data_IF_259947760291
#
_entry.id   IF_259947760291
#
_cell.length_a   1.000
_cell.length_b   1.000
_cell.length_c   1.000
_cell.angle_alpha   90.00
_cell.angle_beta   90.00
_cell.angle_gamma   90.00
#
_symmetry.space_group_name_H-M   'P 1'
#
loop_
_entity.id
_entity.type
_entity.pdbx_description
1 polymer ?
#
# COMPACT_ATOMS: atom_id res chain seq x y z
N UNK A 1 6.32 -31.44 -7.59
CA UNK A 1 5.45 -30.65 -6.85
C UNK A 1 5.08 -29.47 -7.10
N UNK A 2 3.76 -28.96 -8.23
CA UNK A 2 3.63 -27.53 -7.72
C UNK A 2 2.49 -27.26 -7.01
N UNK A 3 3.04 -26.40 -5.76
CA UNK A 3 2.46 -25.37 -4.72
C UNK A 3 1.53 -25.20 -5.33
N UNK A 4 -0.14 -25.36 -5.52
CA UNK A 4 -1.08 -24.22 -5.97
C UNK A 4 -0.69 -23.27 -5.31
N UNK A 5 -0.28 -21.98 -5.51
CA UNK A 5 -0.76 -20.59 -5.11
C UNK A 5 -1.92 -20.43 -5.10
N UNK A 6 -3.15 -20.96 -4.54
CA UNK A 6 -4.36 -20.65 -4.51
C UNK A 6 -4.66 -19.53 -2.95
N UNK A 7 -3.36 -18.46 -3.26
CA UNK A 7 -3.89 -17.58 -2.77
C UNK A 7 -4.86 -16.59 -3.31
N UNK A 8 -6.59 -16.69 -2.90
CA UNK A 8 -7.34 -16.15 -3.01
C UNK A 8 -7.13 -14.65 -2.09
N UNK A 9 -6.78 -13.77 -2.98
CA UNK A 9 -7.05 -12.30 -2.04
C UNK A 9 -8.22 -12.08 -1.66
N UNK A 10 -8.73 -11.81 -0.39
CA UNK A 10 -9.53 -11.31 0.53
C UNK A 10 -10.37 -10.19 -0.18
N UNK A 11 -11.58 -9.82 0.09
CA UNK A 11 -11.76 -8.79 0.84
C UNK A 11 -12.22 -8.17 2.15
N UNK A 12 -11.71 -7.23 2.23
CA UNK A 12 -11.53 -7.13 3.94
C UNK A 12 -12.27 -4.91 3.83
N UNK A 13 -13.46 -5.79 4.77
CA UNK A 13 -14.31 -4.31 5.21
C UNK A 13 -13.96 -3.69 6.48
N UNK A 14 -13.71 -2.65 6.38
CA UNK A 14 -13.41 -1.47 7.54
C UNK A 14 -14.88 -0.93 7.77
N UNK A 15 -14.72 -0.16 8.96
CA UNK A 15 -16.02 0.36 9.09
C UNK A 15 -16.22 1.45 8.35
N UNK A 16 -15.52 2.54 7.45
CA UNK A 16 -15.65 3.15 6.04
C UNK A 16 -15.29 2.86 5.12
N UNK A 17 -14.79 1.78 4.52
CA UNK A 17 -14.06 1.16 3.34
C UNK A 17 -14.26 0.01 3.23
N UNK A 18 -14.21 -0.44 1.72
CA UNK A 18 -14.15 -1.50 1.40
C UNK A 18 -12.89 -1.90 0.78
N UNK A 19 -11.71 -2.90 1.02
CA UNK A 19 -10.52 -3.56 0.84
C UNK A 19 -11.03 -4.03 -0.51
N UNK A 20 -11.07 -4.13 -1.91
CA UNK A 20 -10.81 -5.02 -3.22
C UNK A 20 -9.95 -5.42 -3.84
N UNK A 21 -9.75 -6.01 -4.19
CA UNK A 21 -8.66 -6.34 -5.36
C UNK A 21 -8.93 -5.27 -6.54
N UNK A 22 -7.91 -4.79 -7.15
CA UNK A 22 -8.32 -4.12 -8.85
C UNK A 22 -9.14 -4.71 -9.65
N UNK A 23 -9.09 -3.57 -10.02
CA UNK A 23 -10.19 -3.81 -11.37
C UNK A 23 -9.18 -2.68 -12.64
N UNK A 24 -9.77 -3.12 -13.35
CA UNK A 24 -9.38 -2.30 -15.08
C UNK A 24 -10.18 -1.08 -15.26
N UNK A 25 -11.00 -0.88 -14.35
CA UNK A 25 -12.10 0.34 -14.53
C UNK A 25 -11.36 1.16 -13.64
N UNK A 26 -10.65 0.71 -12.45
CA UNK A 26 -10.17 1.40 -11.78
C UNK A 26 -8.98 2.78 -12.20
N UNK A 27 -8.25 2.08 -13.31
CA UNK A 27 -7.39 2.89 -14.32
C UNK A 27 -7.35 4.60 -14.18
N UNK A 28 -8.37 5.09 -14.63
CA UNK A 28 -8.87 6.81 -14.48
C UNK A 28 -8.55 7.17 -13.04
N UNK A 29 -8.81 7.00 -12.42
CA UNK A 29 -9.00 7.01 -11.17
C UNK A 29 -7.14 7.52 -10.29
N UNK A 30 -6.98 5.95 -10.49
CA UNK A 30 -5.62 5.83 -10.45
C UNK A 30 -4.42 6.65 -11.01
N UNK A 31 -4.50 6.69 -11.82
CA UNK A 31 -3.88 7.67 -12.80
C UNK A 31 -3.99 8.93 -12.50
N UNK A 32 -4.96 9.59 -12.10
CA UNK A 32 -5.21 11.00 -11.53
C UNK A 32 -4.55 11.09 -10.76
N UNK A 33 -4.77 10.50 -9.64
CA UNK A 33 -3.86 10.28 -8.47
C UNK A 33 -2.28 10.29 -8.26
N UNK A 34 -2.18 9.10 -8.90
CA UNK A 34 -0.49 8.97 -9.13
C UNK A 34 0.27 10.01 -9.90
N UNK A 35 -0.68 11.29 -10.79
CA UNK A 35 0.49 12.28 -11.39
C UNK A 35 0.81 12.94 -10.34
N UNK A 36 -0.14 12.86 -9.43
CA UNK A 36 0.01 14.34 -8.43
C UNK A 36 1.53 14.06 -7.31
N UNK A 37 2.64 14.98 -7.73
CA UNK A 37 3.55 15.00 -7.14
C UNK A 37 3.70 14.20 -5.88
N UNK A 38 2.78 14.86 -5.00
CA UNK A 38 2.62 14.75 -3.31
C UNK A 38 2.22 13.37 -3.17
N UNK A 39 1.71 12.74 -3.98
CA UNK A 39 1.33 11.42 -3.51
C UNK A 39 2.98 10.03 -4.22
N UNK A 40 3.40 10.47 -5.48
CA UNK A 40 4.68 9.91 -6.27
C UNK A 40 5.98 9.96 -5.44
N UNK A 41 6.00 11.08 -4.90
CA UNK A 41 7.53 10.93 -4.01
C UNK A 41 7.24 10.91 -2.78
N UNK A 42 6.22 10.28 -1.94
CA UNK A 42 6.27 9.98 -0.86
C UNK A 42 6.04 8.04 -1.17
N UNK A 43 6.30 7.70 -2.09
CA UNK A 43 6.36 6.18 -2.48
C UNK A 43 7.39 5.75 -3.14
N UNK A 44 7.53 4.57 -3.35
CA UNK A 44 9.45 4.42 -3.75
C UNK A 44 9.21 4.02 -5.60
N UNK A 45 8.05 3.93 -5.63
CA UNK A 45 7.82 2.91 -7.04
C UNK A 45 7.07 3.61 -8.04
N UNK A 46 6.55 5.02 -7.65
CA UNK A 46 5.62 5.79 -8.45
C UNK A 46 6.67 6.88 -9.40
N UNK A 47 6.79 6.36 -10.80
CA UNK A 47 7.67 7.99 -11.24
C UNK A 47 6.73 9.06 -11.35
N UNK A 48 7.46 10.54 -11.39
CA UNK A 48 6.52 11.64 -11.66
C UNK A 48 7.65 12.24 -12.56
N UNK A 49 7.53 12.74 -13.71
CA UNK A 49 5.78 12.71 -14.24
C UNK A 49 5.79 11.58 -14.67
N UNK A 50 4.50 11.02 -14.68
CA UNK A 50 3.77 9.71 -14.40
C UNK A 50 3.97 9.70 -16.16
N UNK A 51 4.71 8.30 -16.86
CA UNK A 51 4.70 7.85 -18.11
C UNK A 51 3.18 7.51 -18.76
N UNK A 52 3.31 7.92 -20.11
CA UNK A 52 2.04 7.36 -20.67
C UNK A 52 1.96 5.51 -20.47
N UNK A 53 0.82 5.17 -20.05
CA UNK A 53 0.77 3.58 -20.42
C UNK A 53 1.56 3.01 -18.78
N UNK A 54 2.18 4.02 -17.79
CA UNK A 54 2.30 3.20 -16.50
C UNK A 54 1.06 2.32 -15.73
N UNK A 55 -0.13 3.22 -15.48
CA UNK A 55 -1.34 2.93 -14.74
C UNK A 55 -1.22 1.28 -15.44
N UNK A 56 -2.05 1.44 -17.01
CA UNK A 56 -2.29 0.11 -17.47
C UNK A 56 -1.39 -1.02 -17.18
N UNK A 57 0.09 -0.46 -17.54
CA UNK A 57 0.91 -1.31 -17.20
C UNK A 57 0.91 -2.08 -15.46
N UNK A 58 0.82 -0.99 -14.33
CA UNK A 58 0.97 -1.37 -13.11
C UNK A 58 -0.05 -2.28 -13.18
N UNK A 59 -1.53 -2.07 -13.15
CA UNK A 59 -2.42 -2.61 -13.23
C UNK A 59 -2.56 -4.34 -13.81
N UNK A 60 -1.84 -4.70 -14.76
CA UNK A 60 -1.91 -5.60 -15.74
C UNK A 60 -1.11 -6.84 -14.24
N UNK A 61 0.43 -5.81 -13.91
CA UNK A 61 0.98 -6.44 -12.93
C UNK A 61 0.45 -6.90 -11.86
N UNK A 62 -0.51 -6.12 -10.96
CA UNK A 62 -1.30 -6.75 -10.06
C UNK A 62 -2.19 -7.62 -10.24
N UNK A 63 -2.76 -7.97 -11.48
CA UNK A 63 -4.14 -8.92 -11.42
C UNK A 63 -3.47 -10.01 -12.02
N UNK A 64 -1.76 -10.53 -12.32
CA UNK A 64 -1.11 -11.17 -12.81
C UNK A 64 -1.38 -12.34 -11.82
N UNK A 65 -1.52 -13.76 -11.97
CA UNK A 65 -1.03 -15.09 -11.32
C UNK A 65 -0.14 -15.16 -10.52
N UNK A 66 1.14 -14.68 -11.27
CA UNK A 66 2.24 -14.67 -10.38
C UNK A 66 3.25 -13.75 -9.42
N UNK A 67 2.46 -12.67 -9.64
CA UNK A 67 2.12 -11.71 -8.29
C UNK A 67 2.93 -12.06 -7.35
N UNK A 68 3.77 -11.22 -6.81
CA UNK A 68 3.76 -11.19 -5.10
C UNK A 68 3.28 -10.31 -3.96
N UNK A 69 2.69 -9.34 -4.76
CA UNK A 69 2.10 -8.16 -4.57
C UNK A 69 0.67 -8.54 -4.40
N UNK A 70 -0.26 -8.50 -3.37
CA UNK A 70 -1.36 -8.21 -3.25
C UNK A 70 -1.90 -6.89 -3.16
N UNK A 71 -2.68 -6.39 -3.97
CA UNK A 71 -3.27 -4.90 -3.87
C UNK A 71 -4.82 -4.84 -3.43
N UNK A 72 -4.91 -4.11 -2.70
CA UNK A 72 -6.20 -3.95 -2.50
C UNK A 72 -6.83 -2.13 -2.66
N UNK A 73 -7.59 -2.03 -3.54
CA UNK A 73 -8.31 -0.67 -3.14
C UNK A 73 -9.02 -0.63 -2.14
N UNK A 74 -8.63 1.27 -1.28
CA UNK A 74 -9.52 1.70 -0.68
C UNK A 74 -10.87 2.09 -1.49
N UNK A 75 -11.81 1.57 -1.10
CA UNK A 75 -13.06 1.93 -2.07
C UNK A 75 -14.11 1.88 -0.84
N UNK A 76 -14.59 3.87 -1.34
CA UNK A 76 -14.59 4.96 -0.29
C UNK A 76 -16.36 4.82 -0.57
N UNK A 77 -17.41 4.11 -1.52
CA UNK A 77 -18.44 4.10 -1.60
C UNK A 77 -19.43 4.50 -0.58
N UNK A 78 -19.27 2.93 -0.01
CA UNK A 78 -20.28 3.29 0.91
C UNK A 78 -20.61 3.86 2.26
N UNK A 79 -19.27 4.88 2.10
CA UNK A 79 -19.28 6.00 2.88
C UNK A 79 -18.93 7.47 2.57
N UNK A 80 -19.55 7.54 1.24
CA UNK A 80 -19.82 8.46 0.39
C UNK A 80 -18.46 9.12 0.29
N UNK A 81 -17.66 8.40 0.07
CA UNK A 81 -15.87 8.90 -0.32
C UNK A 81 -15.87 8.60 -1.78
N UNK A 82 -14.65 8.55 -2.61
CA UNK A 82 -14.58 8.27 -3.54
C UNK A 82 -14.52 6.68 -3.83
N UNK A 83 -15.04 6.07 -5.09
CA UNK A 83 -14.71 4.34 -5.50
C UNK A 83 -12.68 4.27 -5.14
N UNK A 84 -12.00 5.09 -5.43
CA UNK A 84 -10.70 5.05 -5.16
C UNK A 84 -10.05 6.20 -4.13
N UNK A 85 -10.10 6.04 -3.16
CA UNK A 85 -9.62 6.86 -2.16
C UNK A 85 -7.95 6.92 -2.12
N UNK A 86 -7.31 5.37 -2.34
CA UNK A 86 -5.96 5.23 -2.24
C UNK A 86 -5.67 3.77 -2.66
N UNK A 87 -4.37 3.09 -2.57
CA UNK A 87 -4.35 1.64 -2.29
C UNK A 87 -3.91 1.12 -1.40
N UNK A 88 -3.54 0.01 -0.79
CA UNK A 88 -2.63 -0.46 0.00
C UNK A 88 -2.33 -2.03 -0.33
N UNK A 89 -1.04 -2.24 0.38
CA UNK A 89 -0.71 -3.39 -0.47
C UNK A 89 0.35 -4.56 0.55
N UNK A 90 0.50 -5.63 0.26
CA UNK A 90 1.38 -6.43 0.70
C UNK A 90 2.39 -7.05 0.03
N UNK A 91 3.25 -6.77 -0.11
CA UNK A 91 4.52 -7.52 -1.22
C UNK A 91 4.94 -8.79 0.12
N UNK A 92 4.97 -9.90 -1.03
CA UNK A 92 5.35 -11.09 0.01
C UNK A 92 7.46 -11.00 -0.01
N UNK A 93 7.59 -10.75 0.56
CA UNK A 93 9.04 -11.03 0.90
C UNK A 93 9.47 -12.73 1.26
N UNK A 94 9.08 -13.40 1.45
CA UNK A 94 9.31 -14.83 1.72
C UNK A 94 7.81 -15.79 2.09
N UNK A 95 8.36 -16.71 2.84
CA UNK A 95 7.08 -17.76 3.14
C UNK A 95 6.63 -16.87 4.38
N UNK A 96 7.27 -16.21 5.10
CA UNK A 96 6.82 -15.44 6.39
C UNK A 96 6.23 -14.11 6.53
N UNK A 97 7.34 -13.14 5.53
CA UNK A 97 7.15 -12.28 5.77
C UNK A 97 6.72 -11.20 4.88
N UNK A 98 5.73 -10.15 5.23
CA UNK A 98 5.47 -9.70 4.27
C UNK A 98 5.97 -7.70 4.40
N UNK A 99 5.66 -7.15 3.25
CA UNK A 99 6.17 -5.52 3.48
C UNK A 99 4.96 -4.85 2.79
N UNK A 100 4.30 -3.99 4.24
CA UNK A 100 3.39 -3.38 4.04
C UNK A 100 3.60 -1.65 3.20
N UNK A 101 2.38 -1.32 2.22
CA UNK A 101 2.57 -0.11 1.73
C UNK A 101 1.43 0.26 1.46
N UNK A 102 1.29 1.73 1.37
CA UNK A 102 -0.01 2.43 1.22
C UNK A 102 0.02 3.49 0.54
N UNK A 103 -1.01 4.19 0.06
CA UNK A 103 -0.91 5.82 -0.15
C UNK A 103 -2.39 6.44 -0.02
N UNK A 104 -2.55 7.36 0.38
CA UNK A 104 -4.22 7.90 0.44
C UNK A 104 -3.96 9.54 -0.97
N UNK A 105 -4.87 9.28 -1.47
CA UNK A 105 -5.11 10.18 -2.40
C UNK A 105 -4.98 11.79 -1.71
N UNK A 106 -4.49 12.98 -2.21
CA UNK A 106 -4.63 14.34 -1.48
C UNK A 106 -5.72 14.71 -1.01
N UNK A 107 -6.71 14.85 -1.30
CA UNK A 107 -7.94 15.01 -1.13
C UNK A 107 -8.84 14.24 0.44
N UNK A 108 -8.32 13.44 0.57
CA UNK A 108 -8.88 12.30 1.75
C UNK A 108 -7.68 12.36 2.66
N UNK A 109 -6.83 13.04 2.80
CA UNK A 109 -5.88 13.37 3.78
C UNK A 109 -6.12 13.75 5.16
N UNK A 110 -5.63 13.36 6.30
CA UNK A 110 -6.24 13.72 7.65
C UNK A 110 -7.63 13.75 7.62
N UNK A 111 -8.16 12.45 7.17
CA UNK A 111 -9.51 11.67 7.83
C UNK A 111 -9.34 10.63 8.76
N UNK A 112 -7.91 9.87 8.85
CA UNK A 112 -8.05 9.14 9.25
C UNK A 112 -8.06 7.70 8.97
N UNK A 113 -8.12 8.07 7.34
CA UNK A 113 -8.24 6.86 6.25
C UNK A 113 -7.07 5.74 6.62
N UNK A 114 -5.80 6.25 6.33
CA UNK A 114 -4.70 5.29 6.44
C UNK A 114 -4.75 4.57 7.99
N UNK A 115 -4.79 4.80 8.75
CA UNK A 115 -4.99 4.49 9.96
C UNK A 115 -5.84 3.11 10.19
N UNK A 116 -7.02 3.86 9.57
CA UNK A 116 -8.45 2.51 9.81
C UNK A 116 -7.80 1.53 8.60
N UNK A 117 -7.24 1.42 7.31
CA UNK A 117 -6.90 0.69 6.04
C UNK A 117 -5.77 -0.04 6.81
N UNK A 118 -4.95 0.19 7.32
CA UNK A 118 -3.59 -0.29 7.86
C UNK A 118 -3.82 -1.06 9.48
N UNK A 119 -4.75 -0.66 10.00
CA UNK A 119 -4.76 -1.37 10.94
C UNK A 119 -6.07 -2.75 10.58
N UNK A 120 -6.81 -2.60 9.72
CA UNK A 120 -7.73 -3.57 9.40
C UNK A 120 -7.06 -4.30 8.52
N UNK A 121 -6.12 -4.19 7.97
CA UNK A 121 -5.17 -5.32 7.16
C UNK A 121 -3.89 -5.89 8.00
N UNK A 122 -3.24 -5.40 8.47
CA UNK A 122 -2.01 -5.45 9.99
C UNK A 122 -2.96 -6.20 11.15
N UNK A 123 -4.12 -6.09 11.46
CA UNK A 123 -4.57 -7.26 12.77
C UNK A 123 -5.65 -8.41 11.77
N UNK A 124 -5.42 -8.33 10.42
CA UNK A 124 -6.05 -9.26 9.92
C UNK A 124 -5.33 -10.19 9.36
N UNK A 125 -4.23 -9.97 8.89
CA UNK A 125 -3.11 -10.80 8.77
C UNK A 125 -3.09 -11.61 7.45
N UNK A 126 -3.72 -10.71 6.05
CA UNK A 126 -4.16 -11.74 5.61
C UNK A 126 -2.88 -12.88 4.99
N UNK A 127 -1.98 -12.68 4.68
CA UNK A 127 -1.07 -13.49 4.25
C UNK A 127 -0.42 -14.45 5.50
N UNK A 128 -0.97 -14.55 6.73
CA UNK A 128 -0.50 -15.17 7.78
C UNK A 128 0.90 -15.18 7.95
N UNK A 129 1.42 -13.86 8.13
CA UNK A 129 3.10 -13.00 8.55
C UNK A 129 3.39 -14.06 9.71
N UNK A 130 4.81 -14.08 10.02
CA UNK A 130 5.04 -13.80 11.21
C UNK A 130 5.54 -12.74 11.42
N UNK A 131 6.15 -12.14 10.52
CA UNK A 131 6.26 -10.48 10.56
C UNK A 131 5.92 -10.01 9.20
N UNK A 132 5.67 -8.61 9.87
CA UNK A 132 5.28 -7.44 8.90
C UNK A 132 5.89 -6.73 8.99
N UNK A 133 6.42 -5.70 7.66
CA UNK A 133 7.69 -4.87 8.05
C UNK A 133 6.56 -3.70 6.90
N UNK A 134 7.37 -2.73 7.25
CA UNK A 134 6.69 -1.27 6.75
C UNK A 134 7.90 -0.29 6.56
N UNK A 135 8.05 0.37 5.50
CA UNK A 135 8.91 1.39 5.61
C UNK A 135 8.26 3.12 5.02
N UNK A 136 9.02 3.95 5.94
CA UNK A 136 8.55 5.50 5.52
C UNK A 136 9.55 6.42 5.35
N UNK A 137 9.24 7.10 4.52
CA UNK A 137 10.63 8.21 4.13
C UNK A 137 10.59 9.34 5.28
N UNK A 138 11.45 9.62 6.28
CA UNK A 138 12.14 10.23 7.34
C UNK A 138 11.10 11.23 7.18
N UNK A 139 11.09 12.06 6.55
CA UNK A 139 10.58 13.29 5.86
C UNK A 139 8.61 13.19 5.96
N UNK A 140 8.14 11.84 6.42
CA UNK A 140 6.41 12.16 6.51
C UNK A 140 6.40 10.99 7.64
N UNK A 141 6.37 12.21 8.73
CA UNK A 141 5.85 11.38 10.00
C UNK A 141 4.79 11.51 10.44
N UNK A 142 3.66 11.53 9.32
CA UNK A 142 2.55 11.57 9.32
C UNK A 142 2.19 10.05 9.28
N UNK A 143 2.94 9.38 8.33
CA UNK A 143 2.41 7.75 8.15
C UNK A 143 3.86 7.36 9.16
N UNK A 144 4.87 7.69 9.60
CA UNK A 144 5.50 6.91 11.06
C UNK A 144 4.48 7.14 12.05
N UNK A 145 3.55 8.02 12.17
CA UNK A 145 2.52 7.97 13.15
C UNK A 145 1.30 6.87 13.14
N UNK A 146 0.84 7.03 11.68
CA UNK A 146 0.19 5.96 11.53
C UNK A 146 0.22 4.65 11.82
N UNK A 147 1.63 3.97 11.51
CA UNK A 147 2.19 2.47 12.02
C UNK A 147 2.35 2.80 13.33
N UNK A 148 3.09 3.52 13.88
CA UNK A 148 3.00 3.35 15.52
C UNK A 148 1.73 3.09 16.65
N UNK A 149 1.08 3.87 15.66
CA UNK A 149 -0.87 3.88 16.35
C UNK A 149 -1.29 2.39 16.03
N UNK A 150 -0.62 1.81 14.92
CA UNK A 150 -1.50 0.37 14.35
C UNK A 150 -0.58 -0.91 14.91
N UNK A 151 0.55 -0.58 15.81
CA UNK A 151 1.00 -1.22 16.58
C UNK A 151 2.33 -2.16 15.79
N UNK A 152 2.85 -1.04 14.93
CA UNK A 152 4.34 -1.38 14.39
C UNK A 152 5.15 -0.90 15.83
N UNK A 153 6.86 -1.31 15.71
CA UNK A 153 7.77 -0.89 15.96
C UNK A 153 8.77 -0.35 15.18
N UNK A 154 9.41 0.72 15.46
CA UNK A 154 10.58 1.12 15.08
C UNK A 154 12.04 0.27 15.22
N UNK A 155 12.93 -0.28 14.02
CA UNK A 155 13.53 -1.01 14.17
C UNK A 155 15.06 -0.60 13.79
N UNK A 156 14.84 0.49 12.58
CA UNK A 156 16.32 1.19 11.99
C UNK A 156 15.99 1.92 11.28
N UNK A 157 17.22 3.05 10.87
CA UNK A 157 16.95 3.78 9.95
C UNK A 157 17.37 2.99 8.63
N UNK A 158 16.99 3.39 7.77
CA UNK A 158 17.78 2.54 6.18
C UNK A 158 17.61 3.62 4.82
N UNK A 159 17.67 3.65 3.99
CA UNK A 159 17.19 4.45 2.92
C UNK A 159 16.59 3.80 1.86
N UNK A 160 16.22 4.28 1.04
CA UNK A 160 15.30 3.44 -0.44
C UNK A 160 15.45 4.37 -1.41
N UNK A 161 15.53 4.28 -2.73
CA UNK A 161 15.62 4.77 -3.95
C UNK A 161 13.92 5.02 -4.07
N UNK A 162 14.00 6.59 -4.13
CA UNK A 162 12.81 6.78 -4.76
C UNK A 162 12.85 7.35 -6.34
N UNK A 163 12.07 6.34 -7.10
CA UNK A 163 12.24 7.15 -8.74
C UNK A 163 11.58 8.23 -8.89
N UNK A 164 10.41 8.88 -8.20
CA UNK A 164 9.74 10.36 -8.55
C UNK A 164 11.34 11.82 -7.97
N UNK A 165 11.72 10.79 -6.81
CA UNK A 165 12.63 11.92 -6.29
C UNK A 165 13.99 11.75 -7.63
N UNK A 166 14.10 10.56 -7.93
CA UNK A 166 15.65 10.47 -8.44
C UNK A 166 16.63 10.41 -7.34
N UNK A 167 16.74 9.70 -6.13
CA UNK A 167 17.93 10.03 -5.31
C UNK A 167 17.40 8.73 -4.48
N UNK A 168 18.48 8.13 -3.59
CA UNK A 168 17.65 7.92 -2.44
C UNK A 168 17.70 8.53 -1.40
N UNK A 169 16.35 8.21 -0.67
CA UNK A 169 16.01 8.83 0.86
C UNK A 169 15.74 7.91 1.91
N UNK A 170 16.60 8.59 3.22
CA UNK A 170 16.34 7.98 4.14
C UNK A 170 14.82 7.71 4.80
N UNK A 171 14.95 6.72 5.29
CA UNK A 171 13.52 5.43 5.48
C UNK A 171 13.77 5.42 7.31
N UNK A 172 12.46 5.43 7.67
CA UNK A 172 12.45 4.87 8.78
C UNK A 172 11.98 3.49 8.55
N UNK A 173 12.24 2.34 9.46
CA UNK A 173 11.93 0.72 9.11
C UNK A 173 11.29 0.45 10.64
N UNK A 174 9.89 -0.55 9.98
CA UNK A 174 8.94 -0.38 11.48
C UNK A 174 8.45 -1.87 10.71
N UNK A 175 8.54 -3.18 12.23
CA UNK A 175 7.66 -4.01 11.89
C UNK A 175 6.44 -4.53 12.96
N UNK A 176 5.81 -5.08 12.69
CA UNK A 176 4.58 -5.64 13.37
C UNK A 176 4.89 -7.45 13.36
N UNK A 177 5.21 -7.71 15.05
CA UNK A 177 5.12 -9.48 15.08
C UNK A 177 3.79 -9.92 15.53
N UNK A 178 3.64 -11.10 14.90
CA UNK A 178 2.66 -12.06 14.84
C UNK A 178 3.37 -13.10 15.95
N UNK A 179 1.97 -13.94 16.81
CA UNK A 179 2.16 -14.81 17.76
C UNK A 179 2.13 -16.17 16.83
#
# INVERSE_FOLDING_TARGET
MILEKNFIQPVVETDRFTLRPLRRSDQGLIEFYTKDERVARMTTTIPHPLPPGATEAFIDRSLSEDREEDIWVIDGIKSEFSEVVGLISLERLNQTQSELGYWVAPAFWNKGVASEVVRFVSDMNPMKNRTMFAAVFQDNPASARVLTNCGFDYISDAEAFCVARNSSVPTWTYLKKYK
#
